data_IF_102181444531
#
_entry.id   IF_102181444531
#
_cell.length_a   1.000
_cell.length_b   1.000
_cell.length_c   1.000
_cell.angle_alpha   90.00
_cell.angle_beta   90.00
_cell.angle_gamma   90.00
#
_symmetry.space_group_name_H-M   'P 1'
#
loop_
_entity.id
_entity.type
_entity.pdbx_description
1 polymer ?
#
# COMPACT_ATOMS: atom_id res chain seq x y z
N UNK A 1 16.96 26.77 0.19
CA UNK A 1 16.75 25.99 1.44
C UNK A 1 15.46 25.52 1.40
N UNK A 2 14.46 26.15 1.16
CA UNK A 2 12.99 25.76 1.53
C UNK A 2 12.68 24.60 0.41
N UNK A 3 12.92 24.80 -0.75
CA UNK A 3 12.36 23.71 -1.71
C UNK A 3 12.60 22.32 -1.34
N UNK A 4 13.93 21.94 -0.54
CA UNK A 4 14.02 21.02 -0.19
C UNK A 4 13.69 20.41 0.83
N UNK A 5 12.88 21.28 1.83
CA UNK A 5 12.29 20.82 2.81
C UNK A 5 10.63 20.38 2.08
N UNK A 6 10.05 20.64 1.35
CA UNK A 6 8.58 19.99 0.90
C UNK A 6 9.32 18.94 0.15
N UNK A 7 9.99 18.96 -0.52
CA UNK A 7 10.71 17.63 -1.64
C UNK A 7 10.76 16.40 -0.24
N UNK A 8 11.81 16.35 0.87
CA UNK A 8 11.80 15.32 1.68
C UNK A 8 10.71 15.27 2.43
N UNK A 9 9.64 16.34 2.76
CA UNK A 9 8.25 15.83 3.30
C UNK A 9 7.32 15.15 2.53
N UNK A 10 7.67 15.61 0.63
CA UNK A 10 6.93 14.62 -0.01
C UNK A 10 7.01 12.66 0.16
N UNK A 11 8.55 13.22 -0.18
CA UNK A 11 9.28 11.34 0.12
C UNK A 11 9.15 10.72 1.29
N UNK A 12 9.11 11.37 2.33
CA UNK A 12 8.65 11.05 3.35
C UNK A 12 6.84 10.45 3.43
N UNK A 13 6.55 11.45 3.09
CA UNK A 13 4.69 10.75 3.72
C UNK A 13 4.79 10.03 1.94
N UNK A 14 5.09 9.57 1.19
CA UNK A 14 5.00 8.47 -0.10
C UNK A 14 5.49 7.22 1.03
N UNK A 15 6.73 7.55 1.29
CA UNK A 15 6.90 6.12 2.19
C UNK A 15 6.57 5.69 3.17
N UNK A 16 5.99 6.45 4.41
CA UNK A 16 4.89 6.63 5.22
C UNK A 16 3.79 5.72 4.51
N UNK A 17 3.08 6.31 3.43
CA UNK A 17 2.22 5.88 3.43
C UNK A 17 2.44 4.57 2.62
N UNK A 18 3.23 4.18 1.76
CA UNK A 18 3.37 3.24 1.10
C UNK A 18 3.39 1.49 2.16
N UNK A 19 4.56 2.03 3.18
CA UNK A 19 4.69 0.90 3.86
C UNK A 19 3.49 0.66 4.57
N UNK A 20 2.80 1.75 5.57
CA UNK A 20 1.74 1.65 6.59
C UNK A 20 0.74 1.12 5.55
N UNK A 21 0.28 1.13 4.32
CA UNK A 21 -0.43 -0.26 3.55
C UNK A 21 0.07 -1.27 3.46
N UNK A 22 1.03 -1.47 3.36
CA UNK A 22 1.65 -3.12 3.04
C UNK A 22 1.26 -3.38 4.68
N UNK A 23 1.92 -2.80 5.63
CA UNK A 23 1.95 -2.96 7.33
C UNK A 23 0.66 -3.68 7.48
N UNK A 24 -0.33 -2.53 6.89
CA UNK A 24 -1.83 -2.79 6.96
C UNK A 24 -2.52 -4.04 6.83
N UNK A 25 -2.02 -4.47 5.54
CA UNK A 25 -2.64 -6.09 4.99
C UNK A 25 -1.52 -7.11 4.94
N UNK A 26 -0.54 -6.94 6.27
CA UNK A 26 -0.14 -7.90 6.89
C UNK A 26 -0.45 -8.08 8.29
N UNK A 27 -1.15 -7.36 8.76
CA UNK A 27 -1.74 -6.96 10.80
C UNK A 27 -2.84 -7.97 10.25
N UNK A 28 -3.94 -6.97 9.11
CA UNK A 28 -5.02 -7.92 8.56
C UNK A 28 -5.00 -9.38 8.46
N UNK A 29 -3.59 -10.10 7.41
CA UNK A 29 -3.47 -11.39 7.50
C UNK A 29 -3.06 -12.06 8.85
N UNK A 30 -2.44 -11.35 10.02
CA UNK A 30 -2.20 -11.63 11.44
C UNK A 30 -3.41 -12.02 12.15
N UNK A 31 -4.34 -11.17 12.22
CA UNK A 31 -5.84 -10.96 12.77
C UNK A 31 -6.49 -12.05 12.13
N UNK A 32 -6.40 -12.14 10.70
CA UNK A 32 -7.43 -13.65 10.54
C UNK A 32 -6.95 -14.75 10.73
N UNK A 33 -5.42 -14.57 10.83
CA UNK A 33 -4.22 -16.13 11.49
C UNK A 33 -5.23 -16.63 12.85
N UNK A 34 -4.74 -15.04 13.45
CA UNK A 34 -5.21 -15.22 15.07
C UNK A 34 -6.81 -15.84 15.24
N UNK A 35 -7.62 -15.02 14.12
CA UNK A 35 -9.29 -15.73 14.35
C UNK A 35 -9.20 -17.03 14.13
N UNK A 36 -8.54 -17.87 13.33
CA UNK A 36 -8.17 -19.25 13.02
C UNK A 36 -7.85 -19.95 14.06
N UNK A 37 -6.52 -19.46 14.41
CA UNK A 37 -6.03 -20.59 15.30
C UNK A 37 -6.43 -20.77 16.78
N UNK A 38 -7.10 -19.38 16.95
CA UNK A 38 -7.47 -19.39 18.58
C UNK A 38 -6.10 -19.38 19.72
N UNK A 39 -4.99 -19.51 18.93
CA UNK A 39 -3.42 -19.50 20.16
C UNK A 39 -2.89 -18.15 20.15
N UNK A 40 -3.14 -16.90 20.35
CA UNK A 40 -2.35 -16.16 20.14
C UNK A 40 -0.72 -16.36 20.62
N UNK A 41 0.28 -17.08 20.95
CA UNK A 41 1.52 -17.81 21.35
C UNK A 41 2.01 -18.40 19.96
N UNK A 42 1.03 -19.30 19.04
CA UNK A 42 1.37 -20.03 17.64
C UNK A 42 1.54 -19.18 16.98
N UNK A 43 0.15 -17.96 16.95
CA UNK A 43 0.08 -16.92 15.80
C UNK A 43 1.35 -16.15 15.74
N UNK A 44 1.53 -15.74 16.89
CA UNK A 44 2.75 -14.60 16.80
C UNK A 44 4.25 -15.26 16.42
N UNK A 45 4.26 -16.54 16.96
CA UNK A 45 5.77 -16.97 16.83
C UNK A 45 5.57 -17.48 14.78
N UNK A 46 4.14 -17.98 14.64
CA UNK A 46 4.39 -18.05 12.88
C UNK A 46 4.34 -16.65 11.97
N UNK A 47 3.98 -16.18 12.67
CA UNK A 47 4.11 -14.88 11.96
C UNK A 47 5.44 -14.00 11.78
N UNK A 48 6.10 -13.85 13.15
CA UNK A 48 7.33 -13.42 13.21
C UNK A 48 8.31 -14.11 12.07
N UNK A 49 8.30 -15.60 12.27
CA UNK A 49 8.67 -16.76 11.32
C UNK A 49 8.68 -16.10 9.97
N UNK A 50 7.60 -16.39 9.46
CA UNK A 50 7.29 -16.56 8.02
C UNK A 50 7.48 -14.49 7.44
N UNK A 51 7.09 -13.78 8.57
CA UNK A 51 8.03 -12.45 8.34
C UNK A 51 9.42 -12.37 8.23
N UNK A 52 10.08 -13.21 8.81
CA UNK A 52 12.23 -13.08 8.68
C UNK A 52 12.26 -14.14 7.55
N UNK A 53 11.43 -15.18 6.98
CA UNK A 53 11.74 -15.86 6.08
C UNK A 53 11.08 -15.26 4.96
N UNK A 54 10.25 -14.15 4.77
CA UNK A 54 9.86 -13.02 3.85
C UNK A 54 10.99 -12.55 3.40
N UNK A 55 11.42 -11.41 4.39
CA UNK A 55 12.67 -11.08 4.17
C UNK A 55 14.03 -11.52 3.73
N UNK A 56 14.43 -12.44 3.92
CA UNK A 56 15.50 -13.07 2.76
C UNK A 56 14.58 -13.79 1.68
N UNK A 57 13.90 -14.68 1.53
CA UNK A 57 13.40 -14.46 0.34
C UNK A 57 12.79 -13.71 -0.90
N UNK A 58 12.63 -12.42 -0.19
CA UNK A 58 12.37 -11.38 -0.71
C UNK A 58 13.62 -11.05 -1.90
N UNK A 59 14.58 -10.80 -0.60
CA UNK A 59 16.17 -10.26 -1.57
C UNK A 59 16.49 -11.59 -2.22
N UNK A 60 16.84 -12.54 -2.24
CA UNK A 60 16.81 -13.40 -3.13
C UNK A 60 15.91 -13.59 -4.26
N UNK A 61 14.51 -13.13 -4.58
CA UNK A 61 13.58 -13.19 -5.14
C UNK A 61 14.41 -12.17 -6.17
N UNK A 62 14.14 -11.23 -5.67
CA UNK A 62 15.00 -9.69 -6.19
C UNK A 62 15.89 -9.83 -7.20
N UNK A 63 17.21 -10.44 -6.64
CA UNK A 63 18.47 -10.86 -7.18
C UNK A 63 17.39 -11.44 -8.58
N UNK A 64 17.35 -13.19 -8.00
CA UNK A 64 16.98 -13.35 -9.50
C UNK A 64 16.43 -12.85 -10.28
N UNK A 65 15.39 -12.40 -9.89
CA UNK A 65 14.66 -11.36 -10.84
C UNK A 65 15.17 -10.15 -11.77
N UNK A 66 16.13 -9.44 -10.90
CA UNK A 66 17.07 -8.79 -11.69
C UNK A 66 17.71 -9.15 -12.79
N UNK A 67 18.68 -10.38 -12.19
CA UNK A 67 19.34 -11.13 -13.13
C UNK A 67 19.17 -11.87 -14.37
N UNK A 68 17.32 -12.42 -14.44
CA UNK A 68 17.00 -12.58 -15.35
C UNK A 68 16.33 -11.73 -16.19
N UNK A 69 15.96 -10.55 -15.46
CA UNK A 69 15.52 -9.23 -16.88
C UNK A 69 16.57 -9.00 -17.21
N UNK A 70 18.05 -8.63 -17.18
CA UNK A 70 19.16 -7.89 -17.72
C UNK A 70 19.35 -8.87 -18.97
N UNK A 71 18.79 -9.98 -18.67
CA UNK A 71 19.31 -11.32 -19.76
C UNK A 71 18.05 -11.37 -21.05
N UNK A 72 17.12 -10.69 -20.63
CA UNK A 72 15.59 -10.85 -21.77
C UNK A 72 15.73 -9.55 -22.97
N UNK A 73 16.31 -10.34 -24.10
CA UNK A 73 16.38 -9.61 -25.11
C UNK A 73 14.65 -9.08 -26.21
N UNK A 74 13.66 -9.42 -25.08
CA UNK A 74 12.58 -9.35 -26.26
C UNK A 74 12.01 -7.91 -26.39
N UNK A 75 11.54 -7.94 -27.36
CA UNK A 75 11.12 -6.56 -27.37
C UNK A 75 9.42 -6.49 -26.71
N UNK A 76 8.99 -6.96 -26.24
CA UNK A 76 7.97 -7.25 -25.46
C UNK A 76 8.17 -7.51 -23.69
N UNK A 77 9.23 -6.70 -23.11
CA UNK A 77 9.88 -6.90 -21.86
C UNK A 77 8.76 -6.84 -20.78
N UNK A 78 8.15 -5.79 -21.00
CA UNK A 78 6.97 -5.53 -19.85
C UNK A 78 5.89 -6.25 -19.71
N UNK A 79 5.31 -6.91 -20.48
CA UNK A 79 4.15 -7.76 -20.00
C UNK A 79 4.97 -8.81 -19.43
N UNK A 80 5.87 -9.67 -20.04
CA UNK A 80 7.10 -10.32 -19.29
C UNK A 80 7.07 -10.13 -17.77
N UNK A 81 7.34 -8.73 -17.18
CA UNK A 81 7.62 -8.44 -15.87
C UNK A 81 6.52 -8.41 -14.99
N UNK A 82 5.32 -8.12 -15.89
CA UNK A 82 4.23 -7.98 -15.25
C UNK A 82 3.59 -9.50 -15.13
N UNK A 83 3.85 -10.73 -15.50
CA UNK A 83 3.40 -11.85 -15.82
C UNK A 83 4.65 -12.77 -14.84
N UNK A 84 5.66 -12.42 -14.51
CA UNK A 84 6.48 -13.18 -13.53
C UNK A 84 6.20 -12.58 -12.23
N UNK A 85 5.93 -11.09 -12.05
CA UNK A 85 5.64 -10.21 -10.72
C UNK A 85 4.26 -11.17 -10.49
N UNK A 86 3.63 -11.66 -11.22
CA UNK A 86 2.19 -12.10 -10.62
C UNK A 86 2.50 -13.74 -10.34
N UNK A 87 3.53 -14.24 -10.65
CA UNK A 87 3.73 -15.75 -10.86
C UNK A 87 4.59 -15.59 -9.44
N UNK A 88 5.60 -14.71 -9.20
CA UNK A 88 6.19 -14.57 -8.04
C UNK A 88 5.05 -14.04 -6.60
N UNK A 89 4.08 -13.37 -7.05
CA UNK A 89 3.22 -13.06 -6.11
C UNK A 89 2.30 -14.72 -5.74
N UNK A 90 1.75 -15.25 -6.72
CA UNK A 90 1.29 -16.33 -6.45
C UNK A 90 1.95 -17.46 -5.57
N UNK A 91 2.92 -17.61 -6.26
CA UNK A 91 4.00 -18.54 -5.31
C UNK A 91 4.04 -17.88 -3.92
N UNK A 92 4.65 -16.50 -3.89
CA UNK A 92 4.60 -16.43 -1.93
C UNK A 92 3.01 -16.47 -1.61
N UNK A 93 2.03 -16.17 -2.30
CA UNK A 93 1.18 -16.56 -1.52
C UNK A 93 0.87 -18.09 -1.01
N UNK A 94 1.04 -19.03 -2.07
CA UNK A 94 0.91 -20.20 -1.76
C UNK A 94 1.76 -20.81 -0.49
N UNK A 95 3.05 -20.46 -0.53
CA UNK A 95 4.52 -20.07 1.15
C UNK A 95 3.52 -19.64 2.03
N UNK A 96 2.55 -18.72 2.06
CA UNK A 96 2.12 -17.57 3.45
C UNK A 96 2.95 -16.77 3.47
N UNK A 97 4.02 -16.46 2.25
CA UNK A 97 4.95 -15.32 2.61
C UNK A 97 4.32 -13.75 2.44
N UNK A 98 4.18 -12.83 2.83
CA UNK A 98 4.10 -11.58 2.26
C UNK A 98 4.43 -11.51 0.72
N UNK A 99 3.53 -11.29 0.06
CA UNK A 99 3.90 -11.10 -1.35
C UNK A 99 4.34 -9.87 -1.96
N UNK A 100 3.63 -8.78 -1.32
CA UNK A 100 3.92 -7.64 -1.02
C UNK A 100 5.37 -7.25 -0.67
N UNK A 101 5.91 -7.50 0.40
CA UNK A 101 7.22 -7.44 0.64
C UNK A 101 8.26 -7.91 -0.51
N UNK A 102 7.57 -8.63 -0.66
CA UNK A 102 8.50 -9.64 -2.30
C UNK A 102 8.64 -8.48 -3.22
N UNK A 103 7.33 -8.40 -4.06
CA UNK A 103 7.14 -6.82 -4.41
C UNK A 103 8.07 -5.68 -4.20
N UNK A 104 7.38 -5.23 -3.03
CA UNK A 104 8.16 -3.74 -2.29
C UNK A 104 9.48 -4.40 -2.44
N UNK A 105 10.12 -4.94 -2.26
CA UNK A 105 11.87 -5.09 -1.81
C UNK A 105 12.50 -5.50 -3.44
N UNK A 106 12.28 -5.88 -4.04
CA UNK A 106 12.50 -5.54 -5.89
C UNK A 106 12.20 -4.78 -6.32
N UNK A 107 11.07 -3.83 -6.05
CA UNK A 107 11.15 -2.62 -6.74
C UNK A 107 11.89 -1.56 -5.89
N UNK A 108 12.50 -1.64 -4.51
CA UNK A 108 13.30 -0.93 -3.58
C UNK A 108 14.73 -1.20 -4.65
N UNK A 109 15.09 -2.53 -4.64
CA UNK A 109 16.51 -3.04 -5.30
C UNK A 109 16.67 -2.17 -6.49
N UNK A 110 15.71 -2.46 -7.41
CA UNK A 110 15.60 -1.80 -8.57
C UNK A 110 15.80 -0.22 -8.59
N UNK A 111 15.18 0.27 -7.95
CA UNK A 111 15.91 1.81 -8.15
C UNK A 111 16.83 2.19 -6.88
N UNK A 112 17.52 1.35 -5.92
CA UNK A 112 18.51 1.91 -5.56
C UNK A 112 19.75 0.53 -5.54
N UNK A 113 19.78 0.65 -7.00
CA UNK A 113 20.63 -0.19 -7.45
C UNK A 113 22.29 0.56 -7.07
N UNK A 114 22.46 1.51 -6.93
CA UNK A 114 24.06 1.89 -5.94
C UNK A 114 23.90 0.94 -4.60
N UNK A 115 23.22 1.01 -4.34
CA UNK A 115 23.06 0.36 -2.76
C UNK A 115 23.08 -1.26 -2.59
N UNK A 116 22.80 -1.39 -3.34
CA UNK A 116 21.94 -3.36 -3.35
C UNK A 116 22.89 -3.59 -4.07
N UNK A 117 23.92 -3.18 -5.44
CA UNK A 117 24.62 -3.82 -6.30
C UNK A 117 25.82 -3.14 -6.25
N UNK A 118 26.65 -3.31 -4.63
CA UNK A 118 28.47 -3.29 -4.51
C UNK A 118 29.19 -4.14 -4.73
N UNK A 119 30.56 -4.41 -4.79
CA UNK A 119 31.57 -5.54 -4.89
C UNK A 119 31.04 -6.43 -5.58
N UNK A 120 31.26 -7.57 -5.50
CA UNK A 120 31.17 -8.60 -6.60
C UNK A 120 29.77 -8.63 -6.94
N UNK A 121 28.76 -8.02 -6.46
CA UNK A 121 27.57 -8.18 -7.46
C UNK A 121 27.26 -7.48 -8.49
N UNK A 122 28.33 -5.99 -8.89
CA UNK A 122 28.51 -5.03 -9.60
C UNK A 122 28.87 -5.71 -10.98
N UNK A 123 29.68 -6.93 -11.08
CA UNK A 123 30.09 -7.54 -12.50
C UNK A 123 28.83 -8.55 -12.50
N UNK A 124 27.74 -8.56 -11.89
CA UNK A 124 26.80 -9.01 -12.44
C UNK A 124 25.51 -8.52 -13.55
N UNK A 125 25.75 -7.46 -13.37
CA UNK A 125 24.84 -6.25 -13.91
C UNK A 125 25.02 -5.67 -15.18
N UNK A 126 24.27 -4.80 -16.13
CA UNK A 126 24.21 -4.15 -16.82
C UNK A 126 23.36 -2.70 -16.62
N UNK A 127 24.26 -1.64 -16.12
CA UNK A 127 23.66 -0.73 -15.47
C UNK A 127 22.49 0.13 -16.50
N UNK A 128 22.94 -0.07 -17.79
CA UNK A 128 22.28 0.79 -18.72
C UNK A 128 20.80 -0.47 -19.00
N UNK A 129 21.15 -1.14 -18.38
CA UNK A 129 19.57 -2.35 -19.18
C UNK A 129 18.93 -2.10 -17.90
N UNK A 130 19.68 -2.12 -16.44
CA UNK A 130 18.69 -1.74 -15.04
C UNK A 130 18.09 -1.00 -15.10
N UNK A 131 18.51 0.05 -15.35
CA UNK A 131 17.79 1.91 -15.79
C UNK A 131 16.56 2.06 -16.62
N UNK A 132 17.15 1.68 -18.25
CA UNK A 132 15.84 1.41 -18.61
C UNK A 132 14.84 0.41 -18.23
N UNK A 133 15.10 -0.75 -17.65
CA UNK A 133 13.84 -1.52 -16.78
C UNK A 133 13.21 -0.83 -15.69
N UNK A 134 14.01 0.17 -15.03
CA UNK A 134 13.05 1.18 -13.75
C UNK A 134 12.18 1.90 -14.66
N UNK A 135 12.93 2.48 -15.95
CA UNK A 135 11.88 3.37 -16.17
C UNK A 135 10.81 2.92 -16.70
N UNK A 136 10.97 1.54 -17.71
CA UNK A 136 9.58 0.53 -18.12
C UNK A 136 9.27 0.39 -17.06
N UNK A 137 9.52 0.35 -15.81
CA UNK A 137 8.72 -0.66 -14.69
C UNK A 137 7.40 0.60 -14.03
N UNK A 138 8.33 1.81 -14.09
CA UNK A 138 7.93 2.60 -13.23
C UNK A 138 6.34 3.47 -14.34
N UNK A 139 6.91 3.23 -15.60
CA UNK A 139 5.80 3.64 -16.51
C UNK A 139 4.28 2.71 -16.59
N UNK A 140 5.11 1.77 -16.52
CA UNK A 140 3.81 0.31 -16.67
C UNK A 140 2.91 0.23 -14.76
N UNK A 141 3.73 0.30 -14.16
CA UNK A 141 3.50 0.44 -13.15
C UNK A 141 2.34 1.51 -12.61
N UNK A 142 2.58 2.66 -12.89
CA UNK A 142 1.82 3.77 -12.91
C UNK A 142 0.65 4.12 -13.75
N UNK A 143 0.66 3.32 -15.18
CA UNK A 143 -0.39 3.29 -15.92
C UNK A 143 -1.59 2.17 -15.62
N UNK A 144 -1.01 1.28 -15.04
CA UNK A 144 -1.70 -0.45 -14.61
C UNK A 144 -2.15 0.26 -13.32
N UNK A 145 -1.44 1.21 -12.39
CA UNK A 145 -2.19 1.45 -10.88
C UNK A 145 -3.75 2.73 -11.53
N UNK A 146 -3.40 3.49 -12.32
CA UNK A 146 -4.28 4.37 -12.94
C UNK A 146 -5.75 3.49 -12.92
N UNK A 147 -5.05 2.88 -14.21
CA UNK A 147 -6.54 1.86 -14.47
C UNK A 147 -7.03 0.83 -13.26
N UNK A 148 -6.52 0.41 -12.46
CA UNK A 148 -6.91 -0.54 -11.66
C UNK A 148 -7.52 0.38 -10.72
N UNK A 149 -7.08 1.44 -10.42
CA UNK A 149 -7.91 2.78 -9.34
C UNK A 149 -9.02 2.82 -9.91
N UNK A 150 -9.31 3.48 -10.78
CA UNK A 150 -10.66 3.50 -12.21
C UNK A 150 -11.48 2.66 -12.07
N UNK A 151 -11.24 1.63 -12.23
CA UNK A 151 -11.87 0.33 -12.49
C UNK A 151 -12.81 -0.04 -11.22
N UNK A 152 -11.81 0.01 -10.10
CA UNK A 152 -11.76 -0.61 -9.04
C UNK A 152 -13.35 0.60 -8.30
N UNK A 153 -13.08 1.74 -8.37
CA UNK A 153 -13.63 2.88 -7.93
C UNK A 153 -15.42 2.97 -8.93
N UNK A 154 -15.41 2.48 -10.14
CA UNK A 154 -16.15 2.02 -10.84
C UNK A 154 -17.37 1.06 -10.07
N UNK A 155 -16.20 -0.02 -10.38
CA UNK A 155 -17.36 -1.30 -9.77
C UNK A 155 -17.55 -1.30 -8.78
N UNK A 156 -16.63 -0.23 -7.25
CA UNK A 156 -17.18 -0.41 -6.11
C UNK A 156 -18.18 0.25 -5.79
N UNK A 157 -18.55 1.70 -6.73
CA UNK A 157 -19.84 2.24 -6.82
C UNK A 157 -21.06 2.14 -7.53
N UNK A 158 -20.94 0.68 -8.43
CA UNK A 158 -21.87 0.08 -8.80
C UNK A 158 -22.41 -1.46 -7.87
N UNK A 159 -21.58 -1.60 -6.94
CA UNK A 159 -22.19 -2.34 -5.95
C UNK A 159 -22.51 -1.97 -4.64
N UNK A 160 -22.55 -0.74 -4.25
CA UNK A 160 -23.50 0.12 -3.12
C UNK A 160 -24.42 0.02 -3.27
N UNK A 161 -25.34 -0.26 -2.76
CA UNK A 161 -26.79 0.35 -2.50
C UNK A 161 -27.17 1.72 -1.96
N UNK A 162 -27.55 2.66 -2.47
CA UNK A 162 -27.64 4.09 -2.05
C UNK A 162 -28.61 4.20 -1.18
N UNK A 163 -29.75 3.78 -0.96
CA UNK A 163 -30.43 3.91 -0.37
C UNK A 163 -29.97 3.64 1.12
N UNK A 164 -28.96 2.67 1.54
CA UNK A 164 -28.16 2.65 2.57
C UNK A 164 -27.54 3.99 3.18
N UNK A 165 -27.41 4.85 2.58
CA UNK A 165 -26.49 5.86 2.52
C UNK A 165 -27.82 6.83 3.54
N UNK A 166 -29.09 7.11 3.37
CA UNK A 166 -30.37 7.50 3.75
C UNK A 166 -30.23 6.89 5.58
N UNK A 167 -30.08 5.64 5.60
CA UNK A 167 -29.87 5.50 6.83
C UNK A 167 -29.47 5.81 8.44
N UNK A 168 -29.88 6.66 9.15
CA UNK A 168 -29.62 6.93 9.90
C UNK A 168 -28.04 6.51 10.98
N UNK A 169 -28.35 4.77 11.34
CA UNK A 169 -27.93 4.03 11.80
C UNK A 169 -26.09 4.48 11.24
N UNK A 170 -26.33 4.29 9.65
CA UNK A 170 -25.12 4.09 8.77
C UNK A 170 -24.23 5.53 8.49
N UNK A 171 -25.30 6.37 8.90
CA UNK A 171 -24.46 7.90 8.90
C UNK A 171 -23.76 7.98 10.28
N UNK A 172 -24.24 8.14 12.16
CA UNK A 172 -24.22 7.56 13.06
C UNK A 172 -22.49 7.36 12.97
N UNK A 173 -22.33 5.48 12.83
CA UNK A 173 -21.72 4.72 12.75
C UNK A 173 -19.95 5.52 12.27
N UNK A 174 -20.59 5.75 10.54
CA UNK A 174 -19.76 6.50 9.84
C UNK A 174 -18.95 7.75 10.02
N UNK A 175 -19.79 8.45 11.00
CA UNK A 175 -19.23 9.60 11.08
C UNK A 175 -18.49 9.54 12.84
N UNK A 176 -18.94 7.81 13.93
CA UNK A 176 -17.66 7.73 14.67
C UNK A 176 -16.83 7.47 14.06
N UNK A 177 -16.36 6.32 13.22
CA UNK A 177 -15.31 5.85 12.62
C UNK A 177 -14.30 7.08 12.18
N UNK A 178 -15.11 7.31 11.36
CA UNK A 178 -14.26 9.19 10.68
C UNK A 178 -13.64 10.04 12.10
N UNK A 179 -14.50 9.84 13.26
CA UNK A 179 -13.79 10.94 13.88
C UNK A 179 -12.38 10.39 14.79
N UNK A 180 -12.70 8.76 15.12
CA UNK A 180 -11.88 7.76 15.64
C UNK A 180 -10.67 7.73 14.70
N UNK A 181 -10.72 7.64 13.82
CA UNK A 181 -9.56 8.13 12.46
C UNK A 181 -8.74 8.94 12.57
N UNK A 182 -9.93 10.23 13.19
CA UNK A 182 -8.88 11.52 12.76
C UNK A 182 -8.03 11.69 14.30
N UNK A 183 -8.82 11.47 15.36
CA UNK A 183 -8.54 11.12 17.17
C UNK A 183 -6.89 10.21 16.68
N UNK A 184 -7.43 8.96 16.65
CA UNK A 184 -6.26 8.08 16.63
C UNK A 184 -4.58 8.91 15.94
N UNK A 185 -5.01 9.51 14.27
CA UNK A 185 -4.02 10.21 13.99
C UNK A 185 -3.66 11.44 14.32
N UNK A 186 -4.20 12.05 14.88
CA UNK A 186 -4.24 13.45 16.15
C UNK A 186 -3.12 12.98 16.65
N UNK A 187 -3.17 11.64 17.51
CA UNK A 187 -2.32 10.90 18.88
C UNK A 187 -1.55 10.99 18.03
N UNK A 188 -1.00 9.40 17.14
CA UNK A 188 -0.08 9.53 16.29
C UNK A 188 0.88 10.46 15.80
N UNK A 189 0.31 11.29 14.91
CA UNK A 189 0.88 12.25 14.48
C UNK A 189 1.89 13.58 15.75
N UNK A 190 0.66 13.48 16.55
CA UNK A 190 1.35 14.77 17.39
C UNK A 190 2.78 13.86 18.41
N UNK A 191 2.58 12.53 18.57
CA UNK A 191 3.65 11.82 19.66
C UNK A 191 5.02 11.47 19.04
N UNK A 192 4.67 11.61 16.95
CA UNK A 192 5.70 11.36 16.11
C UNK A 192 6.65 12.50 15.97
N UNK A 193 6.04 13.31 15.48
CA UNK A 193 6.14 14.40 14.69
C UNK A 193 6.46 15.69 15.55
N UNK A 194 5.65 15.96 16.79
CA UNK A 194 5.84 17.53 17.19
C UNK A 194 4.62 18.64 16.96
N UNK A 195 5.56 19.88 16.85
CA UNK A 195 4.66 20.77 16.53
C UNK A 195 4.42 21.14 15.23
N UNK A 196 5.02 20.53 14.22
CA UNK A 196 4.74 20.77 12.55
C UNK A 196 3.94 19.93 11.94
N UNK A 197 2.24 19.53 12.41
CA UNK A 197 1.81 18.72 12.09
C UNK A 197 1.05 18.98 10.33
N UNK A 198 0.70 20.25 10.20
CA UNK A 198 0.17 20.92 9.10
C UNK A 198 1.39 20.80 7.75
N UNK A 199 0.92 20.38 6.92
CA UNK A 199 -0.14 20.08 6.44
C UNK A 199 -0.70 18.20 5.84
N UNK A 200 0.09 17.22 7.38
CA UNK A 200 0.67 15.97 7.31
C UNK A 200 -0.94 15.06 7.86
N UNK A 201 -1.51 16.20 8.70
CA UNK A 201 -2.90 15.34 9.64
C UNK A 201 -4.08 15.50 8.18
N UNK A 202 -4.01 16.03 7.11
CA UNK A 202 -4.98 16.45 6.12
C UNK A 202 -4.65 15.48 5.01
N UNK A 203 -3.79 15.19 4.59
CA UNK A 203 -3.17 14.49 3.39
C UNK A 203 -3.39 12.80 3.76
N UNK A 204 -4.71 12.86 3.82
CA UNK A 204 -5.56 11.45 3.95
C UNK A 204 -6.38 11.42 3.42
N UNK A 205 -7.35 9.97 1.95
CA UNK A 205 -6.85 9.03 2.56
C UNK A 205 -6.85 7.67 1.54
N UNK A 206 -6.27 7.11 1.82
CA UNK A 206 -5.98 6.13 0.73
C UNK A 206 -7.16 4.90 1.10
N UNK A 207 -8.22 5.43 0.25
CA UNK A 207 -9.56 4.49 -0.22
C UNK A 207 -9.91 3.31 -0.24
N UNK A 208 -8.58 3.06 -1.11
CA UNK A 208 -8.74 1.75 -2.20
C UNK A 208 -8.47 0.79 -1.21
N UNK A 209 -7.28 0.59 -0.13
CA UNK A 209 -6.68 -0.21 0.32
C UNK A 209 -8.37 -1.21 1.62
N UNK A 210 -8.45 0.08 2.43
CA UNK A 210 -9.62 0.04 3.25
C UNK A 210 -10.92 -1.05 2.61
N UNK A 211 -10.91 -0.48 1.39
CA UNK A 211 -12.13 -1.38 0.77
C UNK A 211 -12.06 -2.82 0.52
N UNK A 212 -10.53 -2.92 -0.18
CA UNK A 212 -9.58 -4.01 -0.66
C UNK A 212 -9.51 -5.04 0.82
N UNK A 213 -9.23 -4.24 1.85
CA UNK A 213 -9.18 -5.31 2.91
C UNK A 213 -10.74 -5.66 3.63
N UNK A 214 -11.55 -4.46 3.05
CA UNK A 214 -13.07 -5.39 3.57
C UNK A 214 -13.46 -6.24 2.72
N UNK A 215 -13.50 -6.06 1.44
CA UNK A 215 -13.70 -7.25 0.68
C UNK A 215 -13.09 -8.08 0.82
N UNK A 216 -11.21 -8.31 1.58
CA UNK A 216 -11.02 -9.38 1.60
C UNK A 216 -11.53 -10.46 3.12
N UNK A 217 -12.44 -10.05 3.71
CA UNK A 217 -12.79 -10.10 5.22
C UNK A 217 -13.90 -11.91 4.58
N UNK A 218 -13.23 -12.99 5.07
CA UNK A 218 -13.81 -14.13 4.85
C UNK A 218 -15.07 -13.88 5.16
N UNK A 219 -16.58 -14.73 4.43
CA UNK A 219 -17.41 -14.39 5.03
C UNK A 219 -18.23 -15.21 6.27
N UNK A 220 -17.77 -15.79 6.42
CA UNK A 220 -17.34 -16.61 8.36
C UNK A 220 -17.30 -15.50 9.37
N UNK A 221 -16.68 -14.51 9.18
CA UNK A 221 -16.10 -13.14 9.97
C UNK A 221 -16.71 -11.70 9.35
N UNK A 222 -18.02 -12.27 8.59
CA UNK A 222 -18.77 -11.25 8.11
C UNK A 222 -19.72 -10.70 8.86
N UNK A 223 -19.82 -9.56 9.64
CA UNK A 223 -21.16 -9.31 10.75
C UNK A 223 -22.25 -8.80 9.45
N UNK A 224 -23.59 -10.14 9.43
CA UNK A 224 -24.29 -9.48 8.44
C UNK A 224 -25.25 -8.25 8.83
N UNK A 225 -24.76 -7.66 9.68
CA UNK A 225 -25.37 -6.20 10.01
C UNK A 225 -24.98 -5.14 9.55
N UNK A 226 -23.35 -5.21 9.02
CA UNK A 226 -22.45 -4.76 8.63
C UNK A 226 -22.84 -3.79 7.04
N UNK A 227 -23.01 -2.24 6.97
CA UNK A 227 -23.77 -1.77 5.82
C UNK A 227 -22.54 -1.47 5.09
N UNK A 228 -22.33 -1.77 4.22
CA UNK A 228 -21.30 -1.34 2.71
C UNK A 228 -21.37 0.27 2.60
N UNK A 229 -22.45 0.98 2.72
CA UNK A 229 -22.97 1.90 3.01
C UNK A 229 -22.01 3.27 3.54
N UNK A 230 -21.53 2.59 4.96
CA UNK A 230 -20.07 2.75 5.30
C UNK A 230 -19.25 3.21 5.24
N UNK A 231 -18.52 2.34 4.43
CA UNK A 231 -17.25 2.46 3.40
C UNK A 231 -17.63 3.74 2.51
N UNK A 232 -18.41 3.78 1.87
CA UNK A 232 -18.70 4.55 0.71
C UNK A 232 -18.69 5.92 1.59
N UNK A 233 -19.75 6.73 2.41
CA UNK A 233 -20.04 7.57 3.40
C UNK A 233 -17.90 7.72 3.75
N UNK A 234 -17.70 6.69 4.47
CA UNK A 234 -16.21 6.82 4.78
C UNK A 234 -15.56 7.45 3.61
N UNK A 235 -15.32 6.99 2.47
CA UNK A 235 -14.37 7.67 1.61
C UNK A 235 -14.61 8.77 0.96
N UNK A 236 -16.07 9.05 0.42
CA UNK A 236 -16.40 10.54 0.08
C UNK A 236 -16.04 10.91 1.31
N UNK A 237 -16.48 11.33 2.37
CA UNK A 237 -16.12 12.02 3.45
C UNK A 237 -14.27 12.53 3.61
N UNK A 238 -13.61 11.33 3.53
CA UNK A 238 -12.18 11.67 3.63
C UNK A 238 -11.47 12.39 2.75
N UNK A 239 -12.54 12.18 1.35
CA UNK A 239 -11.87 12.57 0.09
C UNK A 239 -12.09 14.09 0.25
N UNK A 240 -12.97 14.24 0.24
CA UNK A 240 -13.60 15.61 0.62
C UNK A 240 -12.83 16.60 1.91
N UNK A 241 -12.67 15.96 2.82
CA UNK A 241 -11.87 16.53 3.58
C UNK A 241 -10.06 16.76 3.64
N UNK A 242 -9.76 15.75 2.96
CA UNK A 242 -8.37 15.55 2.28
C UNK A 242 -8.38 17.07 1.13
N UNK A 243 -9.18 17.01 0.26
CA UNK A 243 -9.37 18.12 -1.00
C UNK A 243 -9.56 19.48 0.28
N UNK A 244 -10.59 19.70 0.80
CA UNK A 244 -10.61 20.84 1.17
C UNK A 244 -9.14 21.26 2.46
N UNK A 245 -8.58 19.93 2.96
CA UNK A 245 -7.19 20.45 3.81
C UNK A 245 -6.02 20.91 2.79
N UNK A 246 -6.23 20.11 1.40
CA UNK A 246 -5.09 20.49 0.45
C UNK A 246 -5.54 22.02 -0.24
N UNK A 247 -6.45 22.57 -0.68
CA UNK A 247 -6.46 23.49 -0.99
C UNK A 247 -6.64 24.87 0.33
N UNK A 248 -7.04 24.85 1.38
CA UNK A 248 -6.81 25.52 2.91
C UNK A 248 -5.26 25.67 2.91
N UNK A 249 -4.33 24.16 2.77
CA UNK A 249 -2.77 24.17 3.06
C UNK A 249 -2.09 25.19 1.53
N UNK A 250 -2.50 25.31 0.68
CA UNK A 250 -1.95 25.30 -0.74
C UNK A 250 -2.26 26.73 -0.47
N UNK A 251 -3.33 27.86 -0.17
CA UNK A 251 -3.63 29.23 0.12
C UNK A 251 -2.87 29.86 1.00
N UNK A 252 -2.30 29.18 2.54
CA UNK A 252 -1.51 29.61 3.27
C UNK A 252 -0.04 29.94 2.78
N UNK A 253 0.50 29.15 1.78
CA UNK A 253 1.81 29.15 1.40
C UNK A 253 1.93 30.28 -0.02
N UNK A 254 1.34 31.18 -0.13
CA UNK A 254 1.10 31.94 -1.42
C UNK A 254 1.24 33.31 -0.76
N UNK A 255 0.79 33.41 0.92
CA UNK A 255 1.70 34.66 1.97
C UNK A 255 2.40 34.20 2.40
#
# INVERSE_FOLDING_TARGET
MCKGLVKKKKEFMIYESTFSDILGIMLFYFLLSLADSGQVSKATTGFIGNLALTIVVSLVAGYALIYLFQHIRAHIKLFLLIAILLLLYSLAKLMHLSALIIILMFGLMLSNRHIFFKGFLKKLIHTERVEEMEDDFKLVTAESAFLIRTFFFVVFGITIVLSSLIDLKVWLISILVILAIFVLRFILVRLALGKNYMPELFLAPRGLITILLFFGIPAELQVGSFNSGILLFLIIATSIIMTAGLISSGKKKKE
#
